data_IF_361226127120
#
_entry.id   IF_361226127120
#
_cell.length_a   1.000
_cell.length_b   1.000
_cell.length_c   1.000
_cell.angle_alpha   90.00
_cell.angle_beta   90.00
_cell.angle_gamma   90.00
#
_symmetry.space_group_name_H-M   'P 1'
#
loop_
_entity.id
_entity.type
_entity.pdbx_description
1 polymer ?
#
# COMPACT_ATOMS: atom_id res chain seq x y z
N UNK A 1 -12.97 22.74 5.23
CA UNK A 1 -13.43 21.77 4.67
C UNK A 1 -12.23 21.32 3.65
N UNK A 2 -11.87 19.39 4.37
CA UNK A 2 -11.17 18.70 3.48
C UNK A 2 -11.45 18.75 1.91
N UNK A 3 -11.10 19.18 0.55
CA UNK A 3 -11.60 18.17 -0.23
C UNK A 3 -11.07 16.58 -0.87
N UNK A 4 -11.61 15.92 -1.53
CA UNK A 4 -11.05 14.64 -1.72
C UNK A 4 -11.44 14.52 -3.13
N UNK A 5 -9.98 13.43 -3.65
CA UNK A 5 -10.03 13.31 -5.13
C UNK A 5 -10.00 12.09 -4.90
N UNK A 6 -10.89 11.43 -6.50
CA UNK A 6 -11.08 9.56 -6.31
C UNK A 6 -10.55 9.82 -7.94
N UNK A 7 -9.34 8.67 -7.61
CA UNK A 7 -8.85 7.91 -8.68
C UNK A 7 -9.43 6.58 -8.91
N UNK A 8 -10.32 6.42 -10.27
CA UNK A 8 -11.15 5.54 -10.68
C UNK A 8 -10.04 4.59 -11.02
N UNK A 9 -10.46 3.22 -11.31
CA UNK A 9 -9.54 2.33 -11.61
C UNK A 9 -8.93 2.06 -13.15
N UNK A 10 -9.67 2.93 -14.07
CA UNK A 10 -9.58 3.20 -15.14
C UNK A 10 -7.81 4.52 -15.25
N UNK A 11 -7.65 5.16 -14.06
CA UNK A 11 -6.56 6.03 -13.73
C UNK A 11 -7.53 7.06 -13.79
N UNK A 12 -8.21 7.74 -14.13
CA UNK A 12 -8.97 9.16 -14.44
C UNK A 12 -9.25 9.50 -13.07
N UNK A 13 -8.79 10.65 -12.63
CA UNK A 13 -8.58 11.69 -11.71
C UNK A 13 -10.06 12.25 -11.67
N UNK A 14 -10.83 12.37 -10.56
CA UNK A 14 -12.05 13.75 -10.68
C UNK A 14 -12.09 14.04 -8.78
N UNK A 15 -12.68 15.09 -9.09
CA UNK A 15 -13.14 16.15 -7.44
C UNK A 15 -12.66 17.56 -8.23
N UNK A 16 -12.38 18.52 -7.22
CA UNK A 16 -12.34 18.44 -5.97
C UNK A 16 -13.85 17.38 -5.55
N UNK A 17 -13.79 16.85 -4.37
CA UNK A 17 -15.22 16.67 -3.60
C UNK A 17 -15.37 16.69 -2.15
N UNK A 18 -16.53 16.89 -1.60
CA UNK A 18 -16.78 17.07 -0.39
C UNK A 18 -16.60 15.76 0.38
N UNK A 19 -16.85 15.26 1.78
CA UNK A 19 -16.68 14.17 2.39
C UNK A 19 -18.12 13.58 2.14
N UNK A 20 -19.38 14.54 2.00
CA UNK A 20 -20.09 14.16 2.10
C UNK A 20 -20.98 13.58 0.87
N UNK A 21 -20.39 14.68 -0.27
CA UNK A 21 -20.59 13.76 -1.97
C UNK A 21 -19.54 12.20 -1.85
N UNK A 22 -18.95 12.43 -1.44
CA UNK A 22 -18.35 11.01 -1.33
C UNK A 22 -18.50 9.78 -1.05
N UNK A 23 -19.55 10.05 0.26
CA UNK A 23 -20.53 9.02 1.26
C UNK A 23 -21.77 8.92 -0.22
N UNK A 24 -22.20 9.60 -0.51
CA UNK A 24 -23.37 9.93 -1.31
C UNK A 24 -22.69 8.54 -2.68
N UNK A 25 -21.95 9.07 -3.31
CA UNK A 25 -21.34 8.33 -4.53
C UNK A 25 -20.80 6.65 -3.78
N UNK A 26 -20.90 6.39 -2.90
CA UNK A 26 -20.33 5.41 -2.27
C UNK A 26 -21.46 4.89 -1.83
N UNK A 27 -22.72 5.13 -1.28
CA UNK A 27 -23.94 4.44 -0.69
C UNK A 27 -24.67 3.92 -2.28
N UNK A 28 -24.34 5.17 -3.40
CA UNK A 28 -24.92 5.01 -4.71
C UNK A 28 -24.53 4.06 -5.66
N UNK A 29 -23.07 3.20 -5.00
CA UNK A 29 -22.82 1.85 -5.72
C UNK A 29 -21.69 2.64 -7.14
N UNK A 30 -21.52 4.19 -6.80
CA UNK A 30 -21.04 4.77 -8.03
C UNK A 30 -18.97 4.58 -7.52
N UNK A 31 -19.09 4.20 -6.55
CA UNK A 31 -17.24 3.93 -5.83
C UNK A 31 -17.53 2.92 -5.97
N UNK A 32 -16.01 2.45 -6.24
CA UNK A 32 -15.86 0.86 -5.99
C UNK A 32 -14.86 0.39 -5.25
N UNK A 33 -14.60 -0.49 -4.79
CA UNK A 33 -14.27 -0.70 -3.57
C UNK A 33 -12.30 -0.75 -3.77
N UNK A 34 -11.91 -0.95 -5.24
CA UNK A 34 -11.03 -0.61 -6.03
C UNK A 34 -10.22 0.52 -6.01
N UNK A 35 -11.34 1.71 -5.78
CA UNK A 35 -11.22 3.35 -7.15
C UNK A 35 -10.00 3.80 -5.23
N UNK A 36 -9.54 4.66 -5.73
CA UNK A 36 -8.32 5.23 -4.77
C UNK A 36 -8.96 6.40 -4.40
N UNK A 37 -8.85 6.78 -2.71
CA UNK A 37 -9.27 7.92 -2.71
C UNK A 37 -7.88 9.17 -2.25
N UNK A 38 -7.61 10.03 -2.42
CA UNK A 38 -6.68 10.88 -1.69
C UNK A 38 -7.59 12.48 -0.96
N UNK A 39 -6.45 13.18 -0.20
CA UNK A 39 -7.10 14.39 0.36
C UNK A 39 -6.40 15.32 -0.05
N UNK A 40 -5.30 15.17 -0.63
CA UNK A 40 -4.48 16.21 -1.48
C UNK A 40 -4.45 15.56 -2.71
N UNK A 41 -4.34 16.69 -3.83
CA UNK A 41 -4.16 16.50 -5.31
C UNK A 41 -3.14 15.44 -5.83
N UNK A 42 -2.44 14.63 -4.79
CA UNK A 42 -2.06 13.70 -5.59
C UNK A 42 -0.97 12.77 -4.59
N UNK A 43 -0.67 13.20 -3.22
CA UNK A 43 0.17 12.86 -2.85
C UNK A 43 0.17 11.49 -1.54
N UNK A 44 -1.35 11.07 -1.42
CA UNK A 44 -1.83 9.70 -0.17
C UNK A 44 -2.90 9.41 -1.09
N UNK A 45 -2.58 8.54 -2.14
CA UNK A 45 -3.96 7.54 -2.62
C UNK A 45 -4.42 6.46 -1.55
N UNK A 46 -5.07 5.95 -0.75
CA UNK A 46 -6.01 5.51 -0.47
C UNK A 46 -6.90 4.57 -0.66
N UNK A 47 -7.02 3.12 -0.87
CA UNK A 47 -7.92 2.44 -1.51
C UNK A 47 -9.69 2.94 -0.68
N UNK A 48 -10.51 3.07 -1.79
CA UNK A 48 -11.80 3.15 -0.96
C UNK A 48 -12.23 1.91 0.18
N UNK A 49 -12.20 0.81 -0.55
CA UNK A 49 -12.42 -0.09 0.91
C UNK A 49 -11.65 0.03 1.72
N UNK A 50 -10.16 0.75 1.84
CA UNK A 50 -9.65 0.68 3.14
C UNK A 50 -9.89 1.85 3.93
N UNK A 51 -11.02 2.64 3.29
CA UNK A 51 -10.94 3.93 4.29
C UNK A 51 -12.40 3.59 5.28
N UNK A 52 -12.12 3.99 6.48
CA UNK A 52 -13.43 3.90 7.83
C UNK A 52 -14.38 4.58 6.93
N UNK A 53 -15.67 4.12 7.24
CA UNK A 53 -16.87 4.47 7.07
C UNK A 53 -17.34 4.98 5.15
N UNK A 54 -16.33 4.40 4.39
CA UNK A 54 -16.85 4.32 2.85
C UNK A 54 -16.67 2.84 2.99
N UNK A 55 -15.65 1.87 3.31
CA UNK A 55 -15.57 0.68 3.36
C UNK A 55 -17.29 0.07 3.53
N UNK A 56 -18.65 0.17 4.95
CA UNK A 56 -19.09 -0.13 4.92
C UNK A 56 -20.76 0.27 3.86
N UNK A 57 -20.24 1.24 3.22
CA UNK A 57 -21.06 2.02 2.41
C UNK A 57 -20.83 1.03 0.62
N UNK A 58 -19.76 0.72 0.69
CA UNK A 58 -19.57 0.11 -0.55
C UNK A 58 -19.78 -1.11 0.16
N UNK A 59 -19.30 -1.77 0.50
CA UNK A 59 -20.27 -3.09 0.75
C UNK A 59 -21.41 -3.14 1.04
N UNK A 60 -22.79 -2.17 1.20
CA UNK A 60 -23.81 -2.23 1.26
C UNK A 60 -24.38 -1.94 0.00
N UNK A 61 -23.78 -0.93 -0.45
CA UNK A 61 -24.07 -1.01 -2.22
C UNK A 61 -23.47 -2.15 -3.28
N UNK A 62 -22.98 -2.92 -2.69
CA UNK A 62 -22.59 -4.05 -3.53
C UNK A 62 -23.40 -5.30 -3.04
N UNK A 63 -24.59 -4.90 -2.37
CA UNK A 63 -25.33 -5.96 -2.29
C UNK A 63 -25.02 -7.13 -1.48
N UNK A 64 -23.95 -6.92 -0.99
CA UNK A 64 -22.82 -8.24 -0.23
C UNK A 64 -23.57 -8.13 1.48
N UNK A 65 -24.80 -8.46 1.56
CA UNK A 65 -25.51 -8.76 2.95
C UNK A 65 -24.92 -9.96 3.39
N UNK A 66 -23.17 -10.19 3.35
CA UNK A 66 -22.86 -10.93 4.04
C UNK A 66 -23.31 -10.27 5.93
N UNK A 67 -23.93 -11.40 6.55
CA UNK A 67 -23.91 -10.91 8.08
C UNK A 67 -23.17 -11.55 8.76
N UNK A 68 -22.21 -10.34 9.59
CA UNK A 68 -21.03 -10.82 10.15
C UNK A 68 -21.53 -11.55 11.24
N UNK A 69 -21.74 -13.28 10.87
CA UNK A 69 -21.42 -14.50 11.57
C UNK A 69 -20.38 -14.56 12.05
N UNK A 70 -18.98 -14.17 12.20
CA UNK A 70 -17.73 -14.93 12.89
C UNK A 70 -17.58 -14.12 14.46
N UNK A 71 -18.72 -14.43 14.93
CA UNK A 71 -18.64 -14.06 16.58
C UNK A 71 -19.16 -15.19 17.41
N UNK A 72 -19.49 -16.40 16.53
CA UNK A 72 -20.53 -17.86 17.42
C UNK A 72 -19.16 -18.74 17.04
N UNK A 73 -18.26 -18.99 16.40
CA UNK A 73 -17.83 -20.47 16.27
C UNK A 73 -16.18 -20.94 16.98
N UNK A 74 -16.56 -19.61 18.16
CA UNK A 74 -15.15 -19.99 19.43
C UNK A 74 -16.04 -19.92 20.58
N UNK A 75 -17.24 -20.62 21.17
CA UNK A 75 -17.80 -20.66 21.99
C UNK A 75 -18.02 -22.42 22.30
N UNK A 76 -17.18 -23.10 21.88
CA UNK A 76 -17.36 -24.47 22.66
C UNK A 76 -16.29 -24.98 22.93
N UNK A 77 -15.05 -24.39 23.54
CA UNK A 77 -14.06 -25.03 24.04
C UNK A 77 -13.99 -23.41 25.18
N UNK A 78 -14.83 -23.55 26.01
CA UNK A 78 -14.75 -23.10 27.56
C UNK A 78 -14.57 -24.72 28.48
N UNK A 79 -13.59 -24.83 29.07
CA UNK A 79 -13.74 -25.65 30.19
C UNK A 79 -14.28 -25.34 31.59
N UNK A 80 -15.54 -26.28 31.65
CA UNK A 80 -15.94 -26.06 33.05
C UNK A 80 -15.26 -24.97 34.13
N UNK A 81 -15.65 -24.15 34.50
CA UNK A 81 -15.55 -23.52 36.08
C UNK A 81 -16.67 -23.99 36.67
N UNK A 82 -16.38 -24.67 38.25
CA UNK A 82 -16.71 -25.02 39.38
C UNK A 82 -18.14 -24.17 39.74
N UNK A 83 -19.39 -24.78 40.43
CA UNK A 83 -20.12 -24.11 40.87
C UNK A 83 -19.70 -23.84 42.25
N UNK A 84 -19.68 -22.06 42.13
CA UNK A 84 -20.04 -21.26 43.49
C UNK A 84 -21.18 -20.36 43.32
N UNK A 85 -22.01 -20.45 44.47
CA UNK A 85 -22.98 -19.07 44.22
C UNK A 85 -22.84 -17.36 44.61
N UNK A 86 -23.25 -16.74 44.24
CA UNK A 86 -23.30 -15.40 44.94
C UNK A 86 -23.82 -13.90 43.80
N UNK A 87 -24.87 -13.89 43.69
CA UNK A 87 -25.84 -12.51 44.13
C UNK A 87 -25.16 -11.28 43.47
N UNK A 88 -25.45 -10.66 42.79
CA UNK A 88 -26.29 -9.05 42.91
C UNK A 88 -26.91 -8.62 41.58
N UNK A 89 -28.02 -8.32 41.77
CA UNK A 89 -28.93 -7.57 40.47
C UNK A 89 -28.61 -5.81 41.80
N UNK A 90 -28.16 -4.81 40.88
CA UNK A 90 -28.68 -3.45 40.57
C UNK A 90 -28.12 -3.07 39.68
N UNK A 91 -29.41 -2.79 39.03
CA UNK A 91 -29.52 -1.24 38.14
C UNK A 91 -28.59 0.05 37.93
N UNK A 92 -29.03 0.03 36.72
CA UNK A 92 -28.57 1.35 36.09
C UNK A 92 -30.01 1.56 34.76
N UNK A 93 -31.32 1.70 34.88
CA UNK A 93 -32.05 1.93 33.87
C UNK A 93 -31.65 3.64 33.50
N UNK A 94 -31.18 4.12 32.66
CA UNK A 94 -30.87 5.05 32.57
C UNK A 94 -32.16 5.53 31.12
N UNK A 95 -33.29 5.54 30.83
CA UNK A 95 -33.93 6.59 30.57
C UNK A 95 -33.71 7.94 30.54
N UNK A 96 -33.52 8.81 29.46
CA UNK A 96 -33.46 10.05 29.40
C UNK A 96 -33.90 10.59 27.62
N UNK A 97 -34.97 9.85 27.46
CA UNK A 97 -36.15 11.46 26.55
C UNK A 97 -35.39 12.68 26.66
N UNK A 98 -35.05 13.27 25.41
CA UNK A 98 -35.04 14.19 24.69
C UNK A 98 -35.66 14.80 23.40
N UNK A 99 -36.94 15.62 23.73
CA UNK A 99 -38.13 16.22 22.51
C UNK A 99 -37.01 16.83 21.67
N UNK A 100 -37.66 16.94 20.35
CA UNK A 100 -37.67 17.83 19.15
C UNK A 100 -38.29 19.07 19.35
N UNK A 101 -38.04 20.49 19.12
CA UNK A 101 -38.11 20.99 17.64
C UNK A 101 -38.09 21.62 17.03
N UNK A 102 -37.90 21.42 15.76
CA UNK A 102 -37.89 23.09 14.74
C UNK A 102 -36.90 24.02 14.70
N UNK A 103 -36.07 23.88 13.51
CA UNK A 103 -35.84 25.19 13.01
C UNK A 103 -35.91 24.98 11.17
N UNK A 104 -36.86 25.80 10.67
CA UNK A 104 -36.93 25.77 9.67
C UNK A 104 -35.93 26.96 9.03
N UNK A 105 -35.69 26.29 7.32
CA UNK A 105 -34.01 27.37 6.96
C UNK A 105 -34.83 27.29 5.59
N UNK A 106 -36.25 28.00 5.40
CA UNK A 106 -36.17 28.61 4.39
C UNK A 106 -35.31 29.24 3.90
N UNK A 107 -34.63 28.65 2.48
CA UNK A 107 -33.77 29.58 1.38
C UNK A 107 -34.71 30.02 -0.01
N UNK A 108 -35.06 30.93 -0.10
CA UNK A 108 -35.31 32.30 -0.75
C UNK A 108 -35.30 31.51 -1.99
N UNK A 109 -35.90 30.81 -3.03
CA UNK A 109 -36.01 31.04 -4.33
C UNK A 109 -35.55 32.11 -5.11
N UNK A 110 -34.25 32.69 -5.24
CA UNK A 110 -34.17 33.67 -6.65
C UNK A 110 -35.02 32.96 -8.05
N UNK A 111 -35.30 34.23 -8.18
CA UNK A 111 -36.16 33.93 -9.57
C UNK A 111 -35.19 34.15 -11.00
N UNK A 112 -35.52 33.28 -11.99
CA UNK A 112 -34.29 33.21 -12.96
C UNK A 112 -34.27 34.86 -13.69
N UNK A 113 -33.50 35.03 -14.12
CA UNK A 113 -33.14 36.30 -14.94
C UNK A 113 -33.17 35.46 -16.16
N UNK A 114 -34.58 35.96 -17.01
CA UNK A 114 -34.80 36.37 -18.21
C UNK A 114 -33.83 37.07 -19.44
N UNK A 115 -33.12 35.53 -20.14
CA UNK A 115 -33.10 35.88 -22.00
C UNK A 115 -32.29 37.11 -22.08
N UNK A 116 -31.41 37.26 -22.57
CA UNK A 116 -30.71 37.63 -23.76
C UNK A 116 -30.27 36.94 -24.81
N UNK A 117 -30.61 36.58 -25.76
CA UNK A 117 -30.35 35.80 -26.87
C UNK A 117 -28.78 37.05 -27.80
N UNK A 118 -28.78 35.89 -28.37
CA UNK A 118 -26.69 36.52 -29.43
C UNK A 118 -25.47 36.56 -28.89
N UNK A 119 -25.07 35.58 -29.21
CA UNK A 119 -23.71 35.42 -29.84
C UNK A 119 -23.33 34.01 -30.68
N UNK A 120 -23.75 33.42 -31.40
CA UNK A 120 -22.95 32.08 -32.24
C UNK A 120 -21.46 32.70 -32.18
N UNK A 121 -20.86 31.51 -31.24
CA UNK A 121 -19.70 31.16 -30.84
C UNK A 121 -19.44 30.04 -32.15
N UNK A 122 -18.49 30.49 -32.95
CA UNK A 122 -17.97 29.46 -33.92
C UNK A 122 -17.57 28.40 -33.41
N UNK A 123 -18.32 27.05 -33.46
CA UNK A 123 -17.77 25.70 -33.47
C UNK A 123 -16.33 25.60 -34.08
N UNK A 124 -15.41 25.75 -33.36
CA UNK A 124 -14.43 24.96 -33.15
C UNK A 124 -14.36 23.85 -33.49
N UNK A 125 -14.31 23.06 -33.97
CA UNK A 125 -14.39 21.66 -33.88
C UNK A 125 -13.22 21.05 -33.49
N UNK A 126 -13.40 21.02 -31.81
CA UNK A 126 -12.29 20.56 -31.14
C UNK A 126 -11.94 19.29 -31.32
N UNK A 127 -11.63 18.93 -32.46
CA UNK A 127 -11.43 17.21 -32.54
C UNK A 127 -10.81 16.76 -31.49
N UNK A 128 -11.75 15.94 -30.36
CA UNK A 128 -11.45 15.00 -29.30
C UNK A 128 -10.02 14.56 -29.79
N UNK A 129 -9.42 15.06 -29.14
CA UNK A 129 -7.36 14.97 -29.44
C UNK A 129 -7.87 13.23 -28.44
N UNK A 130 -8.13 12.23 -28.79
CA UNK A 130 -7.75 11.19 -28.31
C UNK A 130 -6.25 10.79 -28.17
N UNK A 131 -6.11 11.26 -26.49
CA UNK A 131 -5.30 10.47 -26.51
C UNK A 131 -4.79 9.47 -26.56
N UNK A 132 -3.97 9.12 -27.12
CA UNK A 132 -3.77 6.95 -27.34
C UNK A 132 -3.73 6.84 -26.35
N UNK A 133 -5.20 6.04 -25.96
CA UNK A 133 -5.04 4.72 -25.21
C UNK A 133 -3.84 4.27 -24.28
N UNK A 134 -2.97 4.44 -23.23
CA UNK A 134 -2.30 4.00 -23.24
C UNK A 134 -2.56 2.90 -22.38
N UNK A 135 -1.87 1.56 -22.78
CA UNK A 135 -2.53 0.45 -22.68
C UNK A 135 -2.73 0.09 -21.56
N UNK A 136 -3.71 0.21 -20.31
CA UNK A 136 -3.45 0.13 -18.86
C UNK A 136 -2.56 -1.33 -18.42
N UNK A 137 -2.43 -2.56 -19.54
CA UNK A 137 -1.62 -3.61 -19.11
C UNK A 137 -0.10 -3.03 -18.94
N UNK A 138 0.29 -1.97 -19.56
CA UNK A 138 1.76 -1.46 -19.99
C UNK A 138 2.01 -0.90 -17.92
N UNK A 139 1.27 -0.44 -17.71
CA UNK A 139 1.10 0.54 -16.19
C UNK A 139 1.24 -1.04 -15.53
N UNK A 140 0.49 -1.69 -15.42
CA UNK A 140 0.62 -2.93 -14.20
C UNK A 140 1.40 -3.84 -14.65
N UNK A 141 2.54 -3.97 -15.59
CA UNK A 141 3.78 -4.51 -15.93
C UNK A 141 4.91 -3.94 -15.09
N UNK A 142 4.76 -2.44 -15.62
CA UNK A 142 5.72 -1.40 -14.51
C UNK A 142 5.75 -1.86 -13.04
N UNK A 143 4.44 -1.58 -12.43
CA UNK A 143 3.99 -1.72 -11.12
C UNK A 143 4.45 -3.09 -10.35
N UNK A 144 4.13 -4.09 -11.43
CA UNK A 144 4.98 -5.28 -10.89
C UNK A 144 6.31 -5.47 -11.07
N UNK A 145 7.05 -4.85 -12.20
CA UNK A 145 8.65 -5.32 -12.16
C UNK A 145 9.44 -3.88 -10.85
N UNK A 146 8.33 -3.08 -10.26
CA UNK A 146 9.07 -2.51 -9.15
C UNK A 146 8.92 -2.96 -7.69
N UNK A 147 7.66 -3.68 -7.96
CA UNK A 147 7.62 -4.60 -6.94
C UNK A 147 9.00 -5.85 -6.93
N UNK A 148 8.74 -6.31 -7.25
CA UNK A 148 9.67 -7.19 -8.53
C UNK A 148 11.51 -7.03 -7.51
N UNK A 149 11.70 -6.05 -8.38
CA UNK A 149 12.84 -5.33 -8.18
C UNK A 149 12.96 -5.06 -6.44
N UNK A 150 12.57 -4.34 -6.29
CA UNK A 150 12.47 -4.08 -4.40
C UNK A 150 12.22 -5.53 -3.65
N UNK A 151 11.18 -6.25 -4.08
CA UNK A 151 11.81 -7.50 -2.89
C UNK A 151 12.87 -8.23 -3.48
N UNK A 152 13.95 -7.69 -4.67
CA UNK A 152 15.23 -9.08 -5.18
C UNK A 152 15.85 -7.88 -4.52
N UNK A 153 15.75 -6.99 -4.71
CA UNK A 153 16.88 -6.21 -3.44
C UNK A 153 16.70 -6.56 -2.09
N UNK A 154 16.19 -6.55 -1.26
CA UNK A 154 15.59 -6.77 0.07
C UNK A 154 16.53 -7.99 -0.12
N UNK A 155 15.98 -9.50 -1.02
CA UNK A 155 16.65 -10.52 -0.93
C UNK A 155 18.38 -10.50 -1.04
N UNK A 156 18.68 -9.77 -1.54
CA UNK A 156 19.80 -9.50 -1.72
C UNK A 156 20.94 -8.95 -0.10
N UNK A 157 19.98 -8.10 -0.08
CA UNK A 157 20.75 -7.69 1.37
C UNK A 157 20.75 -8.85 2.12
N UNK A 158 19.83 -9.35 2.65
CA UNK A 158 19.31 -10.90 3.17
C UNK A 158 20.64 -11.48 2.97
N UNK A 159 20.88 -11.84 1.96
CA UNK A 159 22.09 -13.29 1.65
C UNK A 159 23.75 -12.15 1.82
N UNK A 160 23.96 -11.12 1.84
CA UNK A 160 24.89 -10.35 1.78
C UNK A 160 25.28 -10.44 3.37
N UNK A 161 24.15 -9.83 4.29
CA UNK A 161 24.38 -10.33 5.57
C UNK A 161 24.57 -11.24 6.39
N UNK A 162 24.08 -12.78 5.43
CA UNK A 162 24.00 -14.30 6.11
C UNK A 162 25.36 -14.72 5.67
N UNK A 163 25.64 -14.32 4.50
CA UNK A 163 27.47 -14.41 4.07
C UNK A 163 28.58 -14.07 4.89
N UNK A 164 28.29 -12.28 5.80
CA UNK A 164 29.12 -12.10 6.69
C UNK A 164 28.86 -12.71 8.12
N UNK A 165 27.59 -13.28 8.21
CA UNK A 165 27.59 -13.80 9.63
C UNK A 165 28.37 -15.06 9.67
N UNK A 166 28.57 -15.92 8.40
CA UNK A 166 29.09 -17.26 7.87
C UNK A 166 30.28 -17.17 8.20
N UNK A 167 30.94 -15.66 7.35
CA UNK A 167 32.54 -15.29 7.38
C UNK A 167 33.13 -15.18 8.96
N UNK A 168 32.04 -14.61 9.79
CA UNK A 168 32.33 -14.11 11.31
C UNK A 168 33.12 -15.29 11.91
N UNK A 169 32.02 -16.17 11.88
CA UNK A 169 31.82 -17.73 12.73
C UNK A 169 32.81 -18.38 11.84
N UNK A 170 33.21 -18.88 10.46
CA UNK A 170 34.39 -19.25 10.06
C UNK A 170 35.58 -18.79 10.78
N UNK A 171 35.59 -17.84 10.78
CA UNK A 171 36.78 -16.51 11.69
C UNK A 171 37.11 -17.29 13.36
N UNK A 172 35.85 -17.51 13.66
CA UNK A 172 35.35 -18.02 14.99
C UNK A 172 36.80 -19.37 14.98
N UNK A 173 35.93 -19.72 14.59
CA UNK A 173 35.73 -21.71 14.71
C UNK A 173 37.45 -21.70 14.13
N UNK A 174 38.30 -21.02 13.09
CA UNK A 174 39.56 -21.02 13.35
C UNK A 174 40.14 -20.50 14.62
N UNK A 175 39.71 -19.37 15.05
CA UNK A 175 40.60 -19.23 16.24
C UNK A 175 40.33 -20.48 16.89
N UNK A 176 39.79 -21.07 17.83
CA UNK A 176 38.80 -21.50 18.45
C UNK A 176 40.26 -23.16 18.23
N UNK A 177 40.11 -23.52 16.66
CA UNK A 177 40.77 -24.84 16.34
C UNK A 177 42.04 -24.52 16.67
N UNK A 178 42.66 -23.31 16.40
CA UNK A 178 44.03 -22.93 16.91
C UNK A 178 44.31 -22.82 17.94
N UNK A 179 43.27 -22.28 19.14
CA UNK A 179 44.03 -22.65 20.46
C UNK A 179 44.05 -23.69 21.43
N UNK A 180 43.48 -24.86 20.72
CA UNK A 180 42.75 -26.22 21.04
C UNK A 180 44.29 -26.95 20.98
N UNK A 181 44.68 -26.44 19.60
CA UNK A 181 46.34 -27.43 18.89
C UNK A 181 47.63 -26.70 19.20
N UNK A 182 48.13 -27.07 20.45
CA UNK A 182 49.54 -26.73 21.04
C UNK A 182 50.23 -27.58 20.02
N UNK A 183 50.08 -28.00 18.87
CA UNK A 183 51.00 -28.62 18.26
C UNK A 183 51.53 -28.06 16.99
N UNK A 184 52.97 -28.46 17.16
CA UNK A 184 53.43 -27.60 16.53
C UNK A 184 53.87 -27.76 15.19
N UNK A 185 53.17 -28.12 13.93
CA UNK A 185 52.51 -28.46 13.02
C UNK A 185 51.77 -27.33 12.13
N UNK A 186 51.46 -26.41 12.74
CA UNK A 186 50.30 -25.22 12.48
C UNK A 186 50.92 -24.49 11.51
N UNK A 187 52.53 -24.52 11.13
CA UNK A 187 52.61 -23.15 10.80
C UNK A 187 52.64 -23.49 9.41
N UNK A 188 52.40 -24.77 8.03
CA UNK A 188 51.57 -24.62 6.77
C UNK A 188 50.12 -24.44 6.62
N UNK A 189 49.31 -24.52 7.68
CA UNK A 189 47.90 -24.16 7.25
C UNK A 189 47.39 -23.01 7.84
N UNK A 190 48.41 -21.95 8.22
CA UNK A 190 48.46 -20.62 8.40
C UNK A 190 48.27 -19.88 7.15
N UNK A 191 49.12 -20.60 5.77
CA UNK A 191 49.28 -19.98 5.05
C UNK A 191 48.24 -19.70 3.52
N UNK A 192 47.85 -21.10 3.96
CA UNK A 192 46.43 -21.89 3.12
C UNK A 192 44.77 -20.94 3.75
N UNK A 193 44.72 -20.23 4.91
CA UNK A 193 43.36 -19.57 5.55
C UNK A 193 43.69 -18.30 5.09
N UNK A 194 45.08 -17.71 4.81
CA UNK A 194 45.48 -15.95 4.24
C UNK A 194 44.39 -15.86 2.91
N UNK A 195 44.31 -16.86 1.65
CA UNK A 195 44.06 -17.30 0.54
C UNK A 195 42.44 -17.25 0.59
N UNK A 196 41.76 -18.29 1.74
CA UNK A 196 40.21 -18.21 1.49
C UNK A 196 39.83 -16.79 2.27
N UNK A 197 40.34 -16.04 3.10
CA UNK A 197 40.00 -14.73 3.60
C UNK A 197 39.83 -13.85 2.16
N UNK A 198 40.94 -13.67 1.67
CA UNK A 198 41.04 -12.35 0.47
C UNK A 198 40.25 -12.87 -0.52
N UNK A 199 39.96 -14.80 -0.92
CA UNK A 199 39.02 -14.96 -1.73
C UNK A 199 37.30 -14.40 -1.61
N UNK A 200 36.78 -14.97 -0.91
CA UNK A 200 35.62 -14.46 0.10
C UNK A 200 35.18 -12.67 -0.10
N UNK A 201 36.86 -12.03 0.23
CA UNK A 201 36.59 -10.75 0.10
C UNK A 201 36.30 -10.18 -0.89
N UNK A 202 37.73 -10.57 -1.77
CA UNK A 202 37.04 -10.27 -3.52
C UNK A 202 36.09 -10.58 -3.80
N UNK A 203 35.46 -11.90 -3.94
CA UNK A 203 33.85 -12.08 -4.19
C UNK A 203 32.64 -11.55 -3.45
N UNK A 204 32.84 -11.27 -2.27
CA UNK A 204 31.51 -10.24 -1.75
C UNK A 204 31.74 -8.58 -2.29
N UNK A 205 33.09 -8.03 -2.56
CA UNK A 205 33.25 -6.99 -3.66
C UNK A 205 32.62 -7.44 -5.08
N UNK A 206 32.76 -8.64 -5.79
CA UNK A 206 32.02 -8.44 -6.68
C UNK A 206 30.74 -8.45 -7.05
N UNK A 207 30.02 -8.91 -6.33
CA UNK A 207 28.34 -9.32 -5.57
C UNK A 207 28.43 -7.95 -5.37
N UNK A 208 28.97 -7.28 -4.02
CA UNK A 208 28.83 -5.46 -4.27
C UNK A 208 28.34 -4.75 -5.40
N UNK A 209 29.02 -5.00 -6.00
CA UNK A 209 29.53 -4.09 -7.59
C UNK A 209 28.14 -4.33 -8.51
N UNK A 210 28.00 -5.54 -8.69
CA UNK A 210 26.84 -6.07 -9.49
C UNK A 210 25.86 -5.15 -9.58
N UNK A 211 25.11 -4.90 -8.44
CA UNK A 211 23.81 -4.00 -8.14
C UNK A 211 23.98 -2.43 -9.01
N UNK A 212 25.37 -1.75 -8.64
CA UNK A 212 25.45 -0.68 -9.20
C UNK A 212 25.87 -0.90 -10.86
N UNK A 213 26.46 -1.76 -11.54
CA UNK A 213 26.29 -1.92 -12.30
C UNK A 213 25.44 -2.16 -13.29
N UNK A 214 24.46 -3.02 -13.07
CA UNK A 214 22.92 -3.24 -13.02
C UNK A 214 22.07 -2.13 -12.91
N UNK A 215 22.50 -1.21 -12.52
CA UNK A 215 21.18 0.31 -12.30
C UNK A 215 22.39 0.77 -13.21
N UNK A 216 23.40 1.75 -13.16
CA UNK A 216 24.21 1.69 -14.86
C UNK A 216 23.52 1.12 -16.33
N UNK A 217 23.45 0.03 -16.26
CA UNK A 217 23.09 -0.59 -17.60
C UNK A 217 21.08 0.06 -17.89
N UNK A 218 20.50 0.02 -16.53
CA UNK A 218 19.16 0.80 -16.88
C UNK A 218 19.14 1.76 -17.02
N UNK A 219 19.93 3.19 -16.97
CA UNK A 219 20.30 4.44 -17.09
C UNK A 219 20.13 4.52 -18.42
N UNK A 220 21.21 3.43 -18.78
CA UNK A 220 21.98 3.66 -20.41
C UNK A 220 21.14 3.20 -21.60
N UNK A 221 20.46 2.24 -20.95
CA UNK A 221 18.84 1.91 -21.78
C UNK A 221 17.94 2.56 -21.85
N UNK A 222 17.69 3.32 -20.67
CA UNK A 222 16.48 4.36 -20.79
C UNK A 222 16.91 5.70 -21.41
N UNK A 223 18.00 6.24 -21.69
CA UNK A 223 18.36 7.13 -22.41
C UNK A 223 17.98 6.85 -23.64
N UNK A 224 18.99 5.81 -24.31
CA UNK A 224 18.77 5.60 -25.16
C UNK A 224 17.14 5.26 -26.47
N UNK A 225 16.99 4.72 -25.41
CA UNK A 225 14.92 4.74 -25.66
C UNK A 225 14.49 6.14 -26.12
N UNK A 226 14.71 7.22 -24.95
CA UNK A 226 14.77 8.37 -24.85
C UNK A 226 15.42 9.38 -26.45
N UNK A 227 16.21 8.47 -26.45
CA UNK A 227 16.78 9.72 -28.02
C UNK A 227 15.59 9.02 -29.05
N UNK A 228 15.06 8.23 -29.69
CA UNK A 228 14.67 7.70 -30.73
C UNK A 228 13.15 7.80 -30.82
N UNK A 229 11.98 8.93 -29.92
CA UNK A 229 10.91 9.41 -29.97
C UNK A 229 11.35 10.89 -30.36
#
# INVERSE_FOLDING_TARGET
MSDYFLRQGNGAVTGPFTSTRLREMASNGHLRAMDCVSIDSGANWVVANKVRGLRELIAFAAGESTPSNTADAQRDRQPDPSPFDGVSLEQATIDLVHEAPGRHSSYDVAPPPTVAPSHANPRTMQQPTHAPATNSFDDWILHQAFRASRMLFVLLIVLCVLALIFSVLASIYMAITLTMKDQPLAASMLLGGMNASLFISAVIGLLASLPILLLIQIERNTRLTSATR
#
